data_IF_131061998529
#
_entry.id   IF_131061998529
#
_cell.length_a   1.000
_cell.length_b   1.000
_cell.length_c   1.000
_cell.angle_alpha   90.00
_cell.angle_beta   90.00
_cell.angle_gamma   90.00
#
_symmetry.space_group_name_H-M   'P 1'
#
loop_
_entity.id
_entity.type
_entity.pdbx_description
1 polymer ?
#
# COMPACT_ATOMS: atom_id res chain seq x y z
N UNK A 1 -7.30 11.33 -15.85
CA UNK A 1 -5.91 12.13 -15.20
C UNK A 1 -5.51 10.50 -15.62
N UNK A 2 -4.47 10.37 -16.39
CA UNK A 2 -3.79 9.62 -16.64
C UNK A 2 -2.40 9.23 -15.76
N UNK A 3 -2.57 7.97 -14.63
CA UNK A 3 -1.95 8.10 -13.29
C UNK A 3 -1.14 7.05 -13.76
N UNK A 4 0.44 7.38 -13.89
CA UNK A 4 1.56 5.94 -14.22
C UNK A 4 1.63 4.98 -13.79
N UNK A 5 1.56 3.57 -13.73
CA UNK A 5 1.85 2.58 -13.10
C UNK A 5 2.96 3.15 -12.53
N UNK A 6 4.09 3.45 -13.09
CA UNK A 6 5.35 3.82 -12.21
C UNK A 6 4.89 5.16 -10.40
N UNK A 7 3.82 6.13 -11.24
CA UNK A 7 3.25 6.55 -9.79
C UNK A 7 2.91 5.76 -8.93
N UNK A 8 2.13 5.08 -8.85
CA UNK A 8 1.33 4.23 -8.00
C UNK A 8 2.00 3.38 -7.51
N UNK A 9 3.03 2.70 -8.17
CA UNK A 9 4.41 2.02 -7.48
C UNK A 9 5.31 3.11 -6.19
N UNK A 10 5.48 4.45 -6.90
CA UNK A 10 6.08 5.27 -6.12
C UNK A 10 5.37 5.81 -4.77
N UNK A 11 3.81 5.91 -4.52
CA UNK A 11 3.57 6.20 -4.01
C UNK A 11 3.16 5.12 -2.69
N UNK A 12 2.62 3.67 -3.15
CA UNK A 12 2.99 2.55 -2.62
C UNK A 12 3.79 2.14 -1.51
N UNK A 13 5.17 2.58 -2.00
CA UNK A 13 6.66 2.53 -1.54
C UNK A 13 7.10 3.65 -0.86
N UNK A 14 6.13 4.75 -1.06
CA UNK A 14 6.37 5.70 -0.17
C UNK A 14 5.36 5.55 1.44
N UNK A 15 4.65 5.54 1.08
CA UNK A 15 3.26 4.95 2.14
C UNK A 15 3.77 3.95 3.17
N UNK A 16 4.57 3.13 2.04
CA UNK A 16 5.06 1.44 2.96
C UNK A 16 6.17 2.32 3.69
N UNK A 17 7.27 2.81 3.39
CA UNK A 17 8.25 3.55 4.34
C UNK A 17 7.74 4.10 5.63
N UNK A 18 6.76 5.29 5.08
CA UNK A 18 6.20 6.24 6.65
C UNK A 18 5.44 5.43 7.20
N UNK A 19 5.08 4.06 6.74
CA UNK A 19 4.03 3.23 8.12
C UNK A 19 5.54 2.69 8.59
N UNK A 20 6.10 2.25 8.47
CA UNK A 20 7.10 1.54 8.73
C UNK A 20 7.94 2.49 9.71
N UNK A 21 8.37 3.55 9.13
CA UNK A 21 9.14 4.58 10.33
C UNK A 21 8.53 4.58 11.52
N UNK A 22 6.71 5.15 11.29
CA UNK A 22 5.88 5.01 12.59
C UNK A 22 6.24 3.96 13.98
N UNK A 23 5.39 2.65 13.17
CA UNK A 23 5.42 1.59 13.60
C UNK A 23 6.51 1.02 14.26
N UNK A 24 7.75 1.34 13.73
CA UNK A 24 9.09 0.97 14.46
C UNK A 24 9.71 2.12 15.56
N UNK A 25 9.18 3.27 14.86
CA UNK A 25 9.25 4.50 15.86
C UNK A 25 8.65 4.58 17.15
N UNK A 26 7.36 3.88 17.07
CA UNK A 26 6.77 3.97 18.43
C UNK A 26 6.82 2.48 19.00
N UNK A 27 6.98 1.43 18.14
CA UNK A 27 7.02 0.13 19.03
C UNK A 27 8.62 0.14 19.75
N UNK A 28 9.92 0.60 19.36
CA UNK A 28 10.66 0.50 19.79
C UNK A 28 10.60 1.46 20.99
N UNK A 29 9.62 2.59 21.30
CA UNK A 29 9.58 3.05 22.47
C UNK A 29 8.98 2.51 23.41
N UNK A 30 8.39 1.56 23.10
CA UNK A 30 7.17 0.69 23.97
C UNK A 30 7.51 -0.77 24.33
N UNK A 31 9.13 -1.22 23.76
CA UNK A 31 9.39 -2.41 23.75
C UNK A 31 8.59 -3.66 23.32
N UNK A 32 7.54 -3.16 22.67
CA UNK A 32 5.98 -3.81 22.19
C UNK A 32 6.37 -4.32 20.80
N UNK A 33 7.26 -4.01 19.86
CA UNK A 33 7.10 -4.23 18.46
C UNK A 33 6.72 -5.58 18.00
N UNK A 34 5.72 -5.74 17.55
CA UNK A 34 5.63 -7.08 17.02
C UNK A 34 5.57 -7.22 15.39
N UNK A 35 7.02 -7.44 15.09
CA UNK A 35 7.47 -8.58 13.97
C UNK A 35 6.36 -8.80 12.69
N UNK A 36 5.73 -9.45 13.46
CA UNK A 36 4.95 -10.68 12.75
C UNK A 36 3.51 -9.60 12.22
N UNK A 37 2.75 -8.70 13.10
CA UNK A 37 1.88 -7.87 12.97
C UNK A 37 2.39 -6.62 12.00
N UNK A 38 3.76 -6.50 11.76
CA UNK A 38 3.97 -5.24 11.25
C UNK A 38 4.17 -5.89 9.40
N UNK A 39 4.41 -6.93 9.35
CA UNK A 39 4.98 -7.88 8.07
C UNK A 39 3.87 -8.23 7.51
N UNK A 40 2.31 -8.53 8.54
CA UNK A 40 0.85 -8.77 8.01
C UNK A 40 0.39 -7.23 7.26
N UNK A 41 1.00 -6.74 8.10
CA UNK A 41 0.11 -5.06 7.62
C UNK A 41 0.77 -4.81 6.36
N UNK A 42 1.52 -4.95 5.92
CA UNK A 42 2.97 -4.77 5.16
C UNK A 42 2.17 -5.90 3.48
N UNK A 43 1.77 -6.87 3.68
CA UNK A 43 1.24 -8.60 3.14
C UNK A 43 0.15 -7.25 2.93
N UNK A 44 -0.95 -7.52 3.83
CA UNK A 44 -2.14 -6.98 3.55
C UNK A 44 -2.53 -5.83 2.75
N UNK A 45 -1.45 -4.57 3.19
CA UNK A 45 -1.88 -3.37 2.31
C UNK A 45 -0.89 -3.39 0.51
N UNK A 46 -0.38 -4.23 1.04
CA UNK A 46 0.13 -5.04 -0.95
C UNK A 46 -0.73 -5.37 -1.50
N UNK A 47 -1.62 -6.48 -1.07
CA UNK A 47 -2.88 -7.36 -1.90
C UNK A 47 -4.41 -5.97 -1.91
N UNK A 48 -4.33 -5.29 -0.74
CA UNK A 48 -5.48 -4.51 -0.89
C UNK A 48 -4.70 -3.45 -1.86
N UNK A 49 -3.65 -3.26 -2.07
CA UNK A 49 -3.21 -1.89 -3.45
C UNK A 49 -3.09 -2.52 -4.57
N UNK A 50 -3.04 -3.77 -4.90
CA UNK A 50 -3.42 -4.62 -5.79
C UNK A 50 -4.63 -4.49 -6.21
N UNK A 51 -5.78 -5.21 -5.13
CA UNK A 51 -7.21 -5.22 -5.57
C UNK A 51 -7.82 -3.94 -5.92
N UNK A 52 -7.49 -2.91 -5.07
CA UNK A 52 -7.87 -1.19 -5.89
C UNK A 52 -7.31 -1.15 -7.26
N UNK A 53 -6.33 -1.03 -7.78
CA UNK A 53 -5.50 -0.71 -8.48
C UNK A 53 -6.29 -1.70 -9.65
N UNK A 54 -6.72 -2.84 -9.62
CA UNK A 54 -7.25 -4.25 -10.60
C UNK A 54 -8.91 -3.12 -10.80
N UNK A 55 -9.47 -2.98 -9.22
CA UNK A 55 -11.13 -2.18 -10.00
C UNK A 55 -11.35 -1.18 -10.69
N UNK A 56 -10.04 -0.35 -10.24
CA UNK A 56 -10.19 0.94 -10.72
C UNK A 56 -9.47 1.14 -12.53
N UNK A 57 -8.86 0.09 -12.62
CA UNK A 57 -8.64 -0.38 -13.85
C UNK A 57 -9.59 -1.06 -14.71
N UNK A 58 -10.19 -2.10 -14.33
CA UNK A 58 -12.20 -2.40 -14.61
C UNK A 58 -12.97 -1.73 -14.88
N UNK A 59 -13.12 -0.69 -13.52
CA UNK A 59 -13.88 0.48 -13.85
C UNK A 59 -13.83 1.20 -14.89
N UNK A 60 -12.59 2.12 -15.01
CA UNK A 60 -11.96 2.69 -16.20
C UNK A 60 -12.22 2.09 -17.31
N UNK A 61 -11.99 1.25 -17.74
CA UNK A 61 -12.34 0.00 -19.07
C UNK A 61 -13.90 -0.26 -19.56
N UNK A 62 -14.48 -0.41 -18.27
CA UNK A 62 -15.80 -0.71 -18.40
C UNK A 62 -16.57 1.24 -19.33
N UNK A 63 -15.86 1.83 -18.42
CA UNK A 63 -16.62 3.53 -18.66
C UNK A 63 -16.46 4.10 -19.51
N UNK A 64 -15.14 3.45 -20.24
CA UNK A 64 -14.19 3.85 -22.04
C UNK A 64 -14.76 2.86 -22.56
N UNK A 65 -15.60 2.19 -22.59
CA UNK A 65 -16.66 1.00 -23.92
C UNK A 65 -15.47 0.60 -24.61
N UNK A 66 -14.24 0.02 -23.74
CA UNK A 66 -13.20 -1.04 -24.73
C UNK A 66 -13.36 -2.03 -24.09
#
# INVERSE_FOLDING_TARGET
MYISFKSIIISFIGTSIGFTLVAIGQGLWSHSFDWGQWIGMLIGGAVAHALITTLVYMNHRRNNGR
#
